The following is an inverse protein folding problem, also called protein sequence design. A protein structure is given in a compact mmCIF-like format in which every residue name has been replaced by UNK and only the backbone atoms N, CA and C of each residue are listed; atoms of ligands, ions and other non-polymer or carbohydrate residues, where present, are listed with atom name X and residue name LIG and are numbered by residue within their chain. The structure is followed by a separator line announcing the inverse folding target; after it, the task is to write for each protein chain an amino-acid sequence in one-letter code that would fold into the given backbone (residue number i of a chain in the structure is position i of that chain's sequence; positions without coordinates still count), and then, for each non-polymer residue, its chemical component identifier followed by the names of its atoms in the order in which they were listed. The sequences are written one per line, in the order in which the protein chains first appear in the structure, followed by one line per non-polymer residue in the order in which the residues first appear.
data_IF_481259564453
#
_entry.id   IF_481259564453
#
_cell.length_a   1.000
_cell.length_b   1.000
_cell.length_c   1.000
_cell.angle_alpha   90.00
_cell.angle_beta   90.00
_cell.angle_gamma   90.00
#
_symmetry.space_group_name_H-M   'P 1'
#
loop_
_entity.id
_entity.type
_entity.pdbx_description
1 polymer ?
#
# COMPACT_ATOMS: atom_id res chain seq x y z
N UNK A 1 41.99 -33.25 3.86
CA UNK A 1 41.56 -32.78 5.44
C UNK A 1 41.24 -31.23 4.67
N UNK A 2 40.03 -30.10 5.46
CA UNK A 2 39.62 -29.30 5.28
C UNK A 2 40.56 -28.46 6.35
N UNK A 3 41.03 -27.41 6.41
CA UNK A 3 41.72 -26.33 6.67
C UNK A 3 40.71 -25.15 7.41
N UNK A 4 39.85 -25.34 8.31
CA UNK A 4 39.03 -24.16 9.24
C UNK A 4 39.91 -23.52 9.37
N UNK A 5 39.52 -22.26 8.79
CA UNK A 5 39.89 -20.84 9.21
C UNK A 5 39.65 -19.93 10.34
N UNK A 6 40.46 -19.70 10.94
CA UNK A 6 40.38 -19.02 12.42
C UNK A 6 39.89 -17.67 12.45
N UNK A 7 38.38 -17.23 12.87
CA UNK A 7 37.82 -15.99 12.81
C UNK A 7 38.47 -15.63 14.07
N UNK A 8 38.99 -13.79 13.51
CA UNK A 8 39.39 -13.09 14.16
C UNK A 8 38.36 -11.96 14.68
N UNK A 9 37.76 -12.22 15.66
CA UNK A 9 36.63 -11.34 16.11
C UNK A 9 37.15 -10.10 16.22
N UNK A 10 36.47 -9.04 15.18
CA UNK A 10 36.55 -7.62 14.95
C UNK A 10 35.93 -7.26 16.06
N UNK A 11 36.78 -6.45 16.71
CA UNK A 11 35.92 -5.23 17.51
C UNK A 11 35.12 -4.15 17.33
N UNK A 12 34.17 -4.30 17.64
CA UNK A 12 32.63 -3.24 17.53
C UNK A 12 33.42 -1.90 17.66
N UNK A 13 33.94 -1.29 17.23
CA UNK A 13 34.22 0.33 17.34
C UNK A 13 33.05 0.57 17.24
N UNK A 14 31.95 1.01 18.12
CA UNK A 14 30.58 1.89 18.20
C UNK A 14 31.39 3.06 17.94
N UNK A 15 30.45 4.01 16.71
CA UNK A 15 30.00 5.24 16.77
C UNK A 15 29.93 6.02 17.64
N UNK A 16 31.23 7.56 17.99
CA UNK A 16 30.61 8.43 18.78
C UNK A 16 29.06 8.59 18.72
N UNK A 17 28.30 8.59 17.62
CA UNK A 17 26.98 9.28 17.33
C UNK A 17 25.87 8.32 17.95
N UNK A 18 26.43 7.01 18.07
CA UNK A 18 25.32 6.13 18.75
C UNK A 18 25.26 6.15 20.46
N UNK A 19 26.94 6.46 21.00
CA UNK A 19 27.13 6.48 22.01
C UNK A 19 26.38 7.23 23.36
N UNK A 20 26.45 8.94 22.05
CA UNK A 20 25.83 10.45 22.46
C UNK A 20 24.43 10.64 21.77
N UNK A 21 23.81 9.76 21.43
CA UNK A 21 22.58 9.99 20.87
C UNK A 21 21.59 10.67 21.58
N UNK A 22 21.54 9.61 23.13
CA UNK A 22 20.66 10.29 24.16
C UNK A 22 21.01 11.91 24.15
N UNK A 23 22.23 12.33 24.43
CA UNK A 23 22.32 13.82 25.15
C UNK A 23 22.18 14.81 23.91
N UNK A 24 22.57 14.47 22.75
CA UNK A 24 22.19 15.14 21.87
C UNK A 24 20.54 14.99 21.58
N UNK A 25 19.89 14.51 21.58
CA UNK A 25 18.33 14.60 21.36
C UNK A 25 17.90 15.46 22.71
N UNK A 26 18.53 15.32 23.84
CA UNK A 26 17.96 16.23 24.86
C UNK A 26 18.79 17.78 24.65
N UNK A 27 20.10 17.91 24.12
CA UNK A 27 20.35 19.35 24.00
C UNK A 27 19.62 19.87 22.83
N UNK A 28 19.00 19.16 21.90
CA UNK A 28 17.95 19.41 20.79
C UNK A 28 17.20 20.00 21.10
N UNK A 29 16.51 19.12 22.23
CA UNK A 29 15.21 19.60 22.67
C UNK A 29 14.62 20.46 23.50
N UNK A 30 15.96 20.83 24.51
CA UNK A 30 16.02 21.53 25.50
C UNK A 30 16.51 23.42 24.92
N UNK A 31 17.12 23.37 23.80
CA UNK A 31 17.23 24.19 23.13
C UNK A 31 16.03 24.80 22.26
N UNK A 32 15.08 24.01 21.64
CA UNK A 32 14.13 24.09 20.59
C UNK A 32 13.21 24.57 21.95
N UNK A 33 13.45 23.75 23.48
CA UNK A 33 12.09 24.93 24.38
C UNK A 33 12.60 25.81 24.37
N UNK A 34 13.50 26.50 24.79
CA UNK A 34 14.26 27.56 25.49
C UNK A 34 13.48 28.79 24.37
N UNK A 35 14.03 28.36 22.85
CA UNK A 35 13.84 29.15 21.65
C UNK A 35 12.59 29.29 21.91
N UNK A 36 11.35 27.92 22.09
CA UNK A 36 10.02 28.19 22.03
C UNK A 36 9.45 29.33 23.10
N UNK A 37 10.48 29.32 24.21
CA UNK A 37 9.72 30.66 24.88
C UNK A 37 10.62 31.81 25.11
N UNK A 38 11.65 31.90 24.49
CA UNK A 38 12.20 33.07 24.49
C UNK A 38 11.61 33.93 22.93
N UNK A 39 11.61 33.82 21.56
CA UNK A 39 10.96 33.92 20.91
C UNK A 39 9.52 34.84 21.06
N UNK A 40 9.32 35.92 20.79
CA UNK A 40 8.13 37.00 21.17
C UNK A 40 7.05 36.63 20.15
N UNK A 41 5.95 35.80 20.88
CA UNK A 41 4.59 36.29 20.58
C UNK A 41 3.82 35.80 19.11
N UNK A 42 4.82 36.50 17.67
CA UNK A 42 3.90 36.35 16.65
C UNK A 42 4.04 35.05 15.73
N UNK A 43 4.71 33.91 16.62
CA UNK A 43 4.33 32.63 16.39
C UNK A 43 3.43 32.25 16.99
N UNK A 44 2.27 32.54 18.01
CA UNK A 44 1.75 32.28 18.44
C UNK A 44 0.50 32.59 17.71
N UNK A 45 0.34 33.88 17.35
CA UNK A 45 -0.98 34.33 16.37
C UNK A 45 -0.78 33.78 15.03
N UNK A 46 0.66 33.84 14.56
CA UNK A 46 0.68 32.64 13.00
C UNK A 46 -0.35 31.39 13.52
N UNK A 47 0.42 30.49 14.17
CA UNK A 47 -0.28 29.21 14.66
C UNK A 47 -1.64 29.33 14.84
N UNK A 48 -2.38 30.65 15.38
CA UNK A 48 -3.36 29.96 15.43
C UNK A 48 -4.07 30.69 14.20
N UNK A 49 -3.49 31.67 13.33
CA UNK A 49 -4.44 31.81 12.21
C UNK A 49 -4.21 31.39 11.36
N UNK A 50 -3.02 30.10 11.43
CA UNK A 50 -3.26 28.88 10.22
C UNK A 50 -3.91 27.99 10.63
N UNK A 51 -4.39 27.74 12.09
CA UNK A 51 -4.96 25.90 12.57
C UNK A 51 -6.76 26.53 12.62
N UNK A 52 -6.81 28.15 12.40
CA UNK A 52 -8.34 28.38 12.15
C UNK A 52 -8.55 28.24 10.76
N UNK A 53 -7.29 29.14 9.81
CA UNK A 53 -7.86 29.21 8.36
C UNK A 53 -8.20 27.60 8.02
N UNK A 54 -6.80 26.65 8.37
CA UNK A 54 -7.18 25.26 7.82
C UNK A 54 -8.28 24.79 8.56
N UNK A 55 -9.09 24.94 9.75
CA UNK A 55 -10.15 24.20 10.25
C UNK A 55 -11.61 24.91 9.29
N UNK A 56 -11.17 26.56 8.88
CA UNK A 56 -12.33 26.82 8.27
C UNK A 56 -12.01 26.54 6.69
N UNK A 57 -11.40 26.07 5.88
CA UNK A 57 -11.16 25.92 4.82
C UNK A 57 -11.56 23.88 4.74
N UNK A 58 -11.64 23.34 5.95
CA UNK A 58 -12.05 21.78 5.92
C UNK A 58 -13.95 22.07 6.04
N UNK A 59 -14.12 22.91 6.97
CA UNK A 59 -15.33 23.31 6.85
C UNK A 59 -15.92 23.45 5.79
N UNK A 60 -15.67 24.49 5.15
CA UNK A 60 -16.10 24.83 3.83
C UNK A 60 -16.27 23.90 3.00
N UNK A 61 -14.78 23.49 2.61
CA UNK A 61 -14.76 21.93 2.05
C UNK A 61 -15.86 21.03 2.03
N UNK A 62 -16.61 20.68 3.36
CA UNK A 62 -17.48 19.54 3.71
C UNK A 62 -19.05 20.25 3.59
N UNK A 63 -19.37 21.76 3.53
CA UNK A 63 -20.43 22.65 3.35
C UNK A 63 -20.42 22.16 1.73
N UNK A 64 -19.48 22.38 0.73
CA UNK A 64 -19.25 22.64 -0.26
C UNK A 64 -19.63 20.98 -0.84
N UNK A 65 -19.21 20.19 -0.33
CA UNK A 65 -19.52 18.66 -0.69
C UNK A 65 -20.87 17.96 -0.18
N UNK A 66 -21.36 18.61 0.49
CA UNK A 66 -23.21 18.82 1.37
C UNK A 66 -23.90 19.04 0.17
N UNK A 67 -23.44 20.39 -0.29
CA UNK A 67 -24.48 21.21 -1.25
C UNK A 67 -24.32 20.39 -2.58
N UNK A 68 -22.85 19.51 -3.19
CA UNK A 68 -22.95 19.34 -4.05
C UNK A 68 -23.84 17.82 -4.08
N UNK A 69 -23.49 16.76 -3.14
CA UNK A 69 -24.31 16.07 -2.90
C UNK A 69 -25.63 15.83 -2.81
N UNK A 70 -26.31 17.17 -2.39
CA UNK A 70 -27.98 17.35 -2.09
C UNK A 70 -28.23 18.17 -3.91
N UNK A 71 -27.58 18.80 -4.35
CA UNK A 71 -27.84 18.68 -6.03
C UNK A 71 -27.99 17.64 -6.82
N UNK A 72 -26.59 16.62 -6.73
CA UNK A 72 -26.93 15.37 -7.47
C UNK A 72 -27.94 14.70 -7.20
N UNK A 73 -28.45 14.51 -5.74
CA UNK A 73 -30.42 14.18 -5.38
C UNK A 73 -30.95 14.83 -5.61
N UNK A 74 -31.32 15.98 -6.00
CA UNK A 74 -32.38 16.95 -6.15
C UNK A 74 -32.47 16.91 -8.05
N UNK A 75 -31.34 16.63 -8.96
CA UNK A 75 -31.41 15.61 -10.05
C UNK A 75 -31.91 14.48 -10.46
N UNK A 76 -31.64 13.51 -10.01
CA UNK A 76 -31.85 12.50 -9.78
C UNK A 76 -33.18 11.87 -9.04
N UNK A 77 -34.20 11.23 -9.54
CA UNK A 77 -35.50 10.74 -8.88
C UNK A 77 -34.99 9.36 -7.65
N UNK A 78 -35.27 8.78 -7.08
CA UNK A 78 -35.18 7.81 -5.79
C UNK A 78 -35.02 6.74 -6.57
N UNK A 79 -36.23 6.43 -7.72
CA UNK A 79 -36.08 5.80 -8.77
C UNK A 79 -34.51 5.52 -9.43
N UNK A 80 -34.29 6.55 -9.87
CA UNK A 80 -33.03 6.86 -10.30
C UNK A 80 -31.68 6.28 -9.94
N UNK A 81 -31.46 6.50 -8.87
CA UNK A 81 -30.68 5.83 -7.68
C UNK A 81 -30.91 4.66 -7.84
N UNK A 82 -32.00 4.18 -7.44
CA UNK A 82 -32.20 2.52 -7.13
C UNK A 82 -31.69 1.79 -8.02
N UNK A 83 -32.50 1.98 -9.67
CA UNK A 83 -31.68 1.70 -10.92
C UNK A 83 -30.27 1.50 -11.00
N UNK A 84 -29.36 2.56 -11.09
CA UNK A 84 -28.15 2.54 -11.32
C UNK A 84 -27.34 1.89 -9.98
N UNK A 85 -27.77 1.86 -9.09
CA UNK A 85 -27.54 0.96 -7.61
C UNK A 85 -27.53 -0.75 -8.18
N UNK A 86 -29.02 -0.99 -8.97
CA UNK A 86 -29.30 -2.29 -9.36
C UNK A 86 -28.02 -2.40 -10.31
N UNK A 87 -27.76 -1.54 -11.89
CA UNK A 87 -26.66 -2.06 -12.21
C UNK A 87 -25.94 -2.28 -12.23
N UNK A 88 -25.16 -1.25 -11.10
CA UNK A 88 -23.53 -1.24 -10.18
C UNK A 88 -23.24 -2.87 -9.69
N UNK A 89 -24.20 -3.54 -9.35
CA UNK A 89 -24.54 -4.43 -8.37
C UNK A 89 -24.46 -5.32 -9.03
N UNK A 90 -25.48 -5.66 -10.32
CA UNK A 90 -25.35 -6.71 -11.44
C UNK A 90 -23.95 -6.63 -11.95
N UNK A 91 -23.26 -5.55 -12.40
CA UNK A 91 -21.84 -5.54 -12.95
C UNK A 91 -21.02 -6.04 -11.79
N UNK A 92 -20.94 -5.72 -10.67
CA UNK A 92 -20.49 -6.23 -9.56
C UNK A 92 -20.43 -8.19 -9.70
N UNK A 93 -21.67 -8.52 -9.54
CA UNK A 93 -21.72 -10.02 -9.36
C UNK A 93 -21.35 -10.50 -10.90
N UNK A 94 -21.21 -9.80 -12.05
CA UNK A 94 -19.98 -10.47 -13.20
C UNK A 94 -19.00 -10.51 -13.25
N UNK A 95 -18.15 -9.25 -12.66
CA UNK A 95 -17.15 -9.17 -12.37
C UNK A 95 -16.40 -10.56 -11.58
N UNK A 96 -17.35 -10.37 -10.23
CA UNK A 96 -16.85 -11.55 -9.36
C UNK A 96 -16.72 -13.30 -9.56
N UNK A 97 -18.21 -13.16 -10.85
CA UNK A 97 -17.89 -14.27 -11.30
C UNK A 97 -16.98 -14.71 -12.91
N UNK A 98 -16.94 -13.72 -13.13
CA UNK A 98 -15.67 -14.05 -14.09
C UNK A 98 -14.28 -14.00 -12.98
N UNK A 99 -14.02 -13.33 -12.04
CA UNK A 99 -12.99 -13.74 -11.26
C UNK A 99 -13.06 -14.88 -10.79
N UNK A 100 -14.23 -15.86 -9.96
CA UNK A 100 -14.01 -16.92 -9.79
C UNK A 100 -13.40 -17.84 -10.76
N UNK A 101 -14.19 -17.78 -12.09
CA UNK A 101 -13.88 -18.79 -13.32
C UNK A 101 -12.10 -18.72 -13.59
N UNK A 102 -11.65 -17.23 -13.81
CA UNK A 102 -10.35 -17.24 -13.90
C UNK A 102 -9.65 -17.87 -12.62
N UNK A 103 -9.95 -17.68 -11.58
CA UNK A 103 -9.27 -18.31 -10.46
C UNK A 103 -9.25 -20.01 -10.29
N UNK A 104 -10.26 -20.68 -11.37
CA UNK A 104 -10.32 -21.34 -11.22
C UNK A 104 -10.29 -22.83 -12.24
N UNK A 105 -10.01 -21.80 -13.26
CA UNK A 105 -8.63 -22.53 -14.87
C UNK A 105 -7.07 -22.10 -14.23
N UNK A 106 -7.39 -21.13 -13.42
CA UNK A 106 -5.47 -21.20 -13.42
C UNK A 106 -4.86 -21.86 -11.38
N UNK A 107 -5.94 -22.62 -11.52
CA UNK A 107 -5.45 -23.35 -9.75
C UNK A 107 -4.64 -24.09 -9.63
N UNK A 108 -5.02 -24.77 -11.06
CA UNK A 108 -4.64 -26.47 -11.17
C UNK A 108 -3.23 -26.26 -11.71
N UNK A 109 -2.36 -26.55 -11.26
CA UNK A 109 -0.55 -26.37 -11.39
C UNK A 109 -0.10 -27.41 -10.24
N UNK A 110 0.03 -28.29 -10.69
CA UNK A 110 0.98 -29.37 -9.78
C UNK A 110 2.72 -29.57 -10.97
N UNK A 111 2.26 -29.64 -12.13
CA UNK A 111 3.62 -30.57 -13.05
C UNK A 111 3.30 -29.34 -14.31
N UNK A 112 4.52 -29.41 -15.14
CA UNK A 112 4.11 -28.77 -16.45
C UNK A 112 3.47 -29.30 -17.44
N UNK A 113 2.89 -27.87 -17.83
CA UNK A 113 1.95 -28.80 -18.92
C UNK A 113 2.29 -29.53 -20.51
N UNK A 114 3.50 -29.06 -20.18
CA UNK A 114 4.56 -29.30 -21.72
C UNK A 114 4.65 -30.00 -21.51
N UNK A 115 5.88 -31.15 -20.72
CA UNK A 115 7.00 -32.05 -20.02
C UNK A 115 6.66 -32.63 -19.21
N UNK A 116 5.72 -32.42 -18.23
CA UNK A 116 5.57 -32.94 -16.92
C UNK A 116 6.29 -33.02 -16.13
N UNK A 117 7.13 -31.62 -15.90
CA UNK A 117 8.82 -31.72 -14.96
C UNK A 117 8.21 -30.84 -13.99
N UNK A 118 8.95 -30.89 -13.25
CA UNK A 118 8.98 -29.79 -11.80
C UNK A 118 8.83 -28.42 -11.86
N UNK A 119 8.07 -27.63 -11.78
CA UNK A 119 7.82 -26.17 -11.25
C UNK A 119 8.67 -25.56 -10.51
N UNK A 120 9.54 -24.63 -10.75
CA UNK A 120 10.17 -23.18 -9.45
C UNK A 120 9.91 -22.35 -9.93
N UNK A 121 9.67 -21.66 -8.70
CA UNK A 121 8.85 -20.45 -8.50
C UNK A 121 10.16 -19.09 -9.02
N UNK A 122 9.42 -18.22 -9.97
CA UNK A 122 10.32 -17.14 -10.05
C UNK A 122 9.68 -15.63 -9.83
N UNK A 123 9.97 -14.68 -10.80
CA UNK A 123 10.03 -13.29 -10.04
C UNK A 123 8.53 -12.80 -10.56
N UNK A 124 7.68 -12.15 -10.33
CA UNK A 124 6.60 -11.47 -10.51
C UNK A 124 6.86 -10.29 -11.49
N UNK A 125 6.28 -10.56 -12.66
CA UNK A 125 6.25 -9.48 -13.94
C UNK A 125 5.42 -7.91 -13.02
N UNK A 126 5.75 -7.21 -14.06
CA UNK A 126 4.90 -5.60 -13.68
C UNK A 126 3.07 -6.22 -13.83
N UNK A 127 3.20 -7.03 -14.95
CA UNK A 127 1.82 -7.47 -15.58
C UNK A 127 0.79 -8.63 -14.15
N UNK A 128 1.62 -9.31 -14.29
CA UNK A 128 1.10 -9.88 -12.49
C UNK A 128 1.32 -9.29 -11.28
N UNK A 129 1.93 -8.43 -11.32
CA UNK A 129 1.48 -7.99 -10.15
C UNK A 129 -0.09 -6.90 -10.22
N UNK A 130 0.18 -5.52 -11.08
CA UNK A 130 -0.91 -5.25 -11.78
C UNK A 130 -2.40 -6.31 -11.69
N UNK A 131 -2.80 -7.35 -11.99
CA UNK A 131 -3.45 -8.62 -12.03
C UNK A 131 -3.54 -8.78 -10.75
N UNK A 132 -2.91 -9.12 -9.65
CA UNK A 132 -2.66 -9.43 -8.32
C UNK A 132 -3.71 -8.34 -7.64
N UNK A 133 -3.48 -6.78 -8.05
CA UNK A 133 -4.29 -5.82 -7.48
C UNK A 133 -5.36 -5.55 -8.00
N UNK A 134 -5.57 -5.81 -9.24
CA UNK A 134 -7.12 -5.91 -9.95
C UNK A 134 -8.32 -6.79 -9.42
N UNK A 135 -7.63 -7.53 -9.17
CA UNK A 135 -8.62 -8.90 -8.79
C UNK A 135 -8.41 -9.09 -7.29
N UNK A 136 -7.58 -8.83 -6.61
CA UNK A 136 -7.46 -9.02 -5.01
C UNK A 136 -7.20 -10.19 -4.90
N UNK A 137 -6.17 -11.36 -5.52
CA UNK A 137 -5.70 -12.34 -5.50
C UNK A 137 -4.17 -12.62 -5.75
N UNK A 138 -3.56 -13.56 -5.17
CA UNK A 138 -2.50 -14.12 -5.44
C UNK A 138 -1.78 -15.17 -6.74
N UNK A 139 -0.95 -14.41 -7.41
CA UNK A 139 -0.43 -14.94 -7.91
C UNK A 139 0.68 -15.09 -8.22
N UNK A 140 1.14 -16.60 -8.37
CA UNK A 140 2.20 -16.91 -8.38
C UNK A 140 2.82 -17.44 -9.64
N UNK A 141 4.02 -17.29 -9.93
CA UNK A 141 4.37 -17.66 -11.04
C UNK A 141 5.55 -18.64 -11.52
N UNK A 142 5.91 -19.43 -12.34
CA UNK A 142 6.63 -20.47 -12.21
C UNK A 142 7.21 -20.80 -13.80
N UNK A 143 8.46 -20.96 -13.47
CA UNK A 143 8.97 -21.74 -14.91
C UNK A 143 9.53 -23.30 -14.92
N UNK A 144 9.16 -23.93 -15.78
CA UNK A 144 9.41 -25.24 -15.76
C UNK A 144 11.30 -25.68 -15.47
N UNK A 145 11.91 -26.34 -15.13
CA UNK A 145 13.05 -27.23 -14.86
C UNK A 145 13.56 -27.54 -15.98
N UNK A 146 13.09 -28.33 -16.91
CA UNK A 146 13.18 -29.18 -17.80
C UNK A 146 13.08 -28.64 -19.44
N UNK A 147 12.28 -27.11 -19.38
CA UNK A 147 11.83 -26.85 -20.44
C UNK A 147 11.90 -25.11 -20.44
N UNK A 148 11.57 -24.21 -21.49
CA UNK A 148 11.80 -22.82 -21.18
C UNK A 148 10.13 -22.05 -20.93
N UNK A 149 8.77 -23.21 -20.57
CA UNK A 149 7.79 -23.15 -20.68
C UNK A 149 7.59 -21.93 -19.17
N UNK A 150 6.61 -20.64 -19.01
CA UNK A 150 6.76 -20.35 -17.77
C UNK A 150 4.64 -20.19 -18.23
N UNK A 151 4.31 -20.54 -16.40
CA UNK A 151 2.84 -21.11 -16.02
C UNK A 151 2.70 -20.17 -14.99
N UNK A 152 1.51 -19.57 -14.49
CA UNK A 152 1.04 -18.75 -13.80
C UNK A 152 -0.18 -19.57 -12.69
N UNK A 153 0.06 -19.60 -11.55
CA UNK A 153 -1.10 -20.09 -10.94
C UNK A 153 -1.74 -18.89 -9.86
N UNK A 154 -3.16 -19.19 -9.92
CA UNK A 154 -4.01 -17.92 -9.05
C UNK A 154 -4.57 -18.86 -8.24
N UNK A 155 -3.65 -18.03 -6.75
CA UNK A 155 -4.55 -18.35 -5.50
C UNK A 155 -5.19 -17.33 -5.10
N UNK A 156 -6.41 -17.80 -4.46
CA UNK A 156 -7.30 -16.74 -3.62
C UNK A 156 -6.63 -16.28 -2.91
#
# INVERSE_FOLDING_TARGET
MSQKRKVIPKEKQFSFYKEYNFEIRVILLFTLGIFLLVEDLEIKNYIYIFISKTLTIIGDAAVWMRDFIIFLVKQFEVSDIVGITLILYVFYLIINRWRDRTIERYSKLINCSKCGGDLHRIRKTYNHKMMSIIYFITVKHYQCKSCPNKEIKLVR
#
